data_IF_443231388094
#
_entry.id   IF_443231388094
#
_cell.length_a   1.000
_cell.length_b   1.000
_cell.length_c   1.000
_cell.angle_alpha   90.00
_cell.angle_beta   90.00
_cell.angle_gamma   90.00
#
_symmetry.space_group_name_H-M   'P 1'
#
loop_
_entity.id
_entity.type
_entity.pdbx_description
1 polymer ?
#
# COMPACT_ATOMS: atom_id res chain seq x y z
N UNK A 1 -8.48 -4.03 25.72
CA UNK A 1 -7.51 -2.83 26.67
C UNK A 1 -6.42 -2.64 25.32
N UNK A 2 -6.25 -1.25 25.03
CA UNK A 2 -5.31 -1.09 24.02
C UNK A 2 -5.07 -2.02 22.89
N UNK A 3 -5.32 -2.19 21.95
CA UNK A 3 -5.40 -2.46 20.58
C UNK A 3 -4.49 -1.57 20.01
N UNK A 4 -3.84 -0.88 20.46
CA UNK A 4 -2.57 -0.14 20.10
C UNK A 4 -1.32 -0.04 19.91
N UNK A 5 -0.72 -0.19 18.54
CA UNK A 5 0.26 -1.00 17.90
C UNK A 5 1.16 0.16 17.79
N UNK A 6 2.63 -0.61 18.32
CA UNK A 6 3.55 1.03 18.40
C UNK A 6 4.21 1.49 16.84
N UNK A 7 3.08 2.90 16.98
CA UNK A 7 3.87 3.50 15.97
C UNK A 7 4.55 4.53 16.87
N UNK A 8 5.91 5.61 16.08
CA UNK A 8 6.26 6.75 16.81
C UNK A 8 5.13 7.79 16.95
N UNK A 9 4.97 8.76 18.02
CA UNK A 9 4.79 9.78 18.40
C UNK A 9 4.57 10.74 16.91
N UNK A 10 5.85 10.52 16.52
CA UNK A 10 5.64 11.65 15.02
C UNK A 10 5.23 10.71 13.33
N UNK A 11 5.16 9.68 13.93
CA UNK A 11 4.81 8.59 12.78
C UNK A 11 3.93 9.41 11.64
N UNK A 12 4.47 9.31 10.34
CA UNK A 12 3.71 9.94 8.68
C UNK A 12 3.74 8.80 8.02
N UNK A 13 2.45 9.09 7.28
CA UNK A 13 2.71 7.49 6.04
C UNK A 13 3.28 7.80 5.38
N UNK A 14 4.39 6.45 4.78
CA UNK A 14 5.49 6.62 4.06
C UNK A 14 5.24 7.21 2.81
N UNK A 15 6.13 8.11 2.69
CA UNK A 15 6.28 8.76 1.55
C UNK A 15 6.85 8.03 0.35
N UNK A 16 7.36 8.63 -1.06
CA UNK A 16 8.43 7.21 -1.62
C UNK A 16 7.44 6.56 -2.58
N UNK A 17 8.03 5.47 -3.89
CA UNK A 17 7.35 4.40 -4.50
C UNK A 17 6.89 3.39 -3.79
N UNK A 18 6.10 2.68 -4.67
CA UNK A 18 5.15 1.92 -4.02
C UNK A 18 5.70 0.62 -4.00
N UNK A 19 7.03 -0.09 -4.26
CA UNK A 19 7.54 -1.17 -3.70
C UNK A 19 8.30 -1.03 -2.30
N UNK A 20 8.88 0.35 -1.54
CA UNK A 20 9.08 0.74 -0.79
C UNK A 20 8.29 0.66 0.78
N UNK A 21 6.77 1.48 -0.26
CA UNK A 21 6.05 1.53 0.79
C UNK A 21 5.12 -0.33 1.32
N UNK A 22 5.16 -1.03 0.25
CA UNK A 22 4.91 -2.43 0.29
C UNK A 22 5.88 -3.11 1.79
N UNK A 23 7.51 -3.11 1.22
CA UNK A 23 8.42 -2.99 2.24
C UNK A 23 7.49 -2.63 3.78
N UNK A 24 7.70 -1.54 3.82
CA UNK A 24 6.84 -1.03 4.77
C UNK A 24 5.27 -1.76 5.66
N UNK A 25 4.96 -1.95 4.72
CA UNK A 25 3.47 -2.76 5.31
C UNK A 25 3.76 -3.93 5.51
N UNK A 26 4.82 -4.70 5.04
CA UNK A 26 5.28 -6.34 5.34
C UNK A 26 6.06 -6.16 6.72
N UNK A 27 6.97 -5.25 6.47
CA UNK A 27 8.40 -5.65 7.28
C UNK A 27 8.53 -4.79 8.31
N UNK A 28 8.27 -3.33 8.04
CA UNK A 28 8.32 -1.84 9.16
C UNK A 28 9.43 -1.42 8.89
N UNK A 29 9.80 -0.59 9.66
CA UNK A 29 11.30 0.35 9.86
C UNK A 29 11.86 0.46 10.85
N UNK A 30 13.13 -0.70 10.75
CA UNK A 30 13.59 -1.38 12.19
C UNK A 30 14.35 0.13 12.56
N UNK A 31 14.72 1.11 11.44
CA UNK A 31 15.56 2.42 11.98
C UNK A 31 14.57 3.49 12.39
N UNK A 32 13.61 3.13 12.72
CA UNK A 32 12.61 4.00 13.06
C UNK A 32 11.80 3.56 13.87
N UNK A 33 12.38 2.14 14.83
CA UNK A 33 11.71 1.59 15.65
C UNK A 33 10.28 1.06 15.87
N UNK A 34 9.37 1.28 14.51
CA UNK A 34 8.27 0.48 14.05
C UNK A 34 8.35 -0.83 12.95
N UNK A 35 7.75 -1.52 13.88
CA UNK A 35 6.84 -2.81 12.65
C UNK A 35 6.60 -2.79 11.50
N UNK A 36 5.76 -3.96 11.39
CA UNK A 36 5.25 -4.03 9.75
C UNK A 36 3.61 -3.41 9.67
N UNK A 37 3.56 -2.43 9.19
CA UNK A 37 2.45 -1.52 9.17
C UNK A 37 0.92 -1.99 8.91
N UNK A 38 1.16 -3.51 8.45
CA UNK A 38 -0.20 -4.16 8.13
C UNK A 38 -0.74 -4.57 9.63
N UNK A 39 -0.48 -4.61 10.37
CA UNK A 39 -0.80 -4.38 11.83
C UNK A 39 -1.28 -3.41 12.69
N UNK A 40 -1.20 -2.23 12.02
CA UNK A 40 -1.32 -0.89 12.61
C UNK A 40 -2.78 -0.54 12.20
N UNK A 41 -3.88 -0.75 12.96
CA UNK A 41 -4.93 -0.27 12.68
C UNK A 41 -5.57 1.59 12.60
N UNK A 42 -6.84 2.08 12.30
CA UNK A 42 -6.73 3.71 12.22
C UNK A 42 -6.59 4.21 13.46
N UNK A 43 -7.05 3.17 14.24
CA UNK A 43 -6.95 3.57 15.76
C UNK A 43 -5.67 4.10 17.09
N UNK A 44 -4.59 3.75 15.85
CA UNK A 44 -3.15 3.83 16.16
C UNK A 44 -3.03 5.30 16.02
N UNK A 45 -3.47 5.66 15.00
CA UNK A 45 -3.18 7.26 14.74
C UNK A 45 -4.77 8.17 15.05
N UNK A 46 -4.75 8.50 16.46
CA UNK A 46 -5.62 9.26 16.74
C UNK A 46 -5.89 10.77 16.22
N UNK A 47 -4.13 11.29 16.48
CA UNK A 47 -3.58 12.40 16.11
C UNK A 47 -3.38 12.92 15.05
N UNK A 48 -3.35 11.96 13.68
CA UNK A 48 -3.57 12.10 12.55
C UNK A 48 -4.50 13.40 12.17
N UNK A 49 -4.05 14.24 11.25
CA UNK A 49 -4.72 15.54 10.76
C UNK A 49 -5.22 14.67 9.63
N UNK A 50 -6.59 15.71 9.33
CA UNK A 50 -7.26 14.82 8.31
C UNK A 50 -6.81 14.06 6.81
N UNK A 51 -5.91 15.03 6.24
CA UNK A 51 -5.24 14.85 5.25
C UNK A 51 -4.28 13.28 5.47
N UNK A 52 -3.91 13.40 6.47
CA UNK A 52 -3.05 11.96 6.69
C UNK A 52 -3.72 10.85 6.78
N UNK A 53 -5.31 10.99 7.67
CA UNK A 53 -6.17 10.02 7.70
C UNK A 53 -6.80 9.45 6.41
N UNK A 54 -6.71 10.45 5.43
CA UNK A 54 -6.93 9.95 4.09
C UNK A 54 -5.79 9.72 2.85
N UNK A 55 -4.84 9.75 3.64
CA UNK A 55 -3.31 9.42 2.74
C UNK A 55 -3.39 7.76 3.36
N UNK A 56 -3.35 7.62 4.81
CA UNK A 56 -3.61 6.43 5.53
C UNK A 56 -4.35 5.24 4.60
N UNK A 57 -6.09 5.98 5.00
CA UNK A 57 -6.92 5.24 3.84
C UNK A 57 -6.41 4.46 2.46
N UNK A 58 -6.06 5.33 1.72
CA UNK A 58 -5.60 5.51 0.51
C UNK A 58 -4.21 4.35 0.38
N UNK A 59 -3.12 4.45 1.60
CA UNK A 59 -2.42 3.54 1.79
C UNK A 59 -2.78 2.11 1.67
N UNK A 60 -3.54 2.11 2.93
CA UNK A 60 -4.13 0.61 3.44
C UNK A 60 -4.43 0.00 2.03
N UNK A 61 -5.40 0.87 1.11
CA UNK A 61 -6.68 0.63 0.14
C UNK A 61 -5.65 -0.15 -1.28
N UNK A 62 -3.82 0.38 -1.36
CA UNK A 62 -3.52 -0.41 -2.34
C UNK A 62 -2.59 -1.28 -1.64
N UNK A 63 -2.40 -1.31 -0.38
CA UNK A 63 -1.48 -2.33 0.12
C UNK A 63 -2.52 -3.63 -0.02
N UNK A 64 -3.43 -3.94 0.61
CA UNK A 64 -4.48 -5.11 0.64
C UNK A 64 -4.83 -5.50 -0.87
N UNK A 65 -4.91 -4.66 -2.14
CA UNK A 65 -4.42 -5.16 -3.27
C UNK A 65 -3.52 -5.90 -3.40
N UNK A 66 -2.71 -5.13 -3.49
CA UNK A 66 -1.19 -5.73 -3.46
C UNK A 66 -1.28 -7.51 -2.92
N UNK A 67 -2.05 -7.33 -1.47
CA UNK A 67 -1.94 -8.81 -0.17
C UNK A 67 -2.73 -9.65 -1.21
N UNK A 68 -4.27 -9.07 -2.22
CA UNK A 68 -4.80 -10.04 -2.24
C UNK A 68 -4.82 -10.72 -3.69
N UNK A 69 -3.64 -9.67 -4.28
CA UNK A 69 -2.87 -9.95 -5.62
C UNK A 69 -2.35 -11.46 -5.12
N UNK A 70 -1.25 -11.09 -4.82
CA UNK A 70 -0.37 -12.55 -3.97
C UNK A 70 -0.94 -13.57 -3.43
N UNK A 71 -2.13 -13.51 -2.81
CA UNK A 71 -2.97 -14.44 -2.36
C UNK A 71 -3.94 -15.38 -3.82
N UNK A 72 -4.17 -14.26 -5.04
CA UNK A 72 -4.94 -14.51 -6.08
C UNK A 72 -3.62 -15.61 -7.18
N UNK A 73 -2.63 -15.25 -6.98
CA UNK A 73 -1.43 -15.89 -7.77
C UNK A 73 -0.61 -16.90 -6.88
N UNK A 74 -1.25 -17.24 -5.69
CA UNK A 74 -0.46 -18.47 -4.66
C UNK A 74 0.68 -18.04 -4.83
N UNK A 75 1.62 -16.76 -4.28
CA UNK A 75 2.65 -16.36 -3.71
C UNK A 75 2.79 -16.22 -2.48
N UNK A 76 1.66 -15.83 -2.11
CA UNK A 76 1.41 -15.41 -0.52
C UNK A 76 1.56 -16.72 0.30
N UNK A 77 2.47 -16.36 1.52
CA UNK A 77 3.36 -17.90 1.98
C UNK A 77 1.90 -18.29 2.83
N UNK A 78 1.43 -19.45 3.31
CA UNK A 78 0.43 -20.34 3.58
C UNK A 78 0.50 -19.57 4.93
N UNK A 79 -0.86 -19.30 6.12
CA UNK A 79 -0.74 -19.08 7.67
C UNK A 79 0.19 -18.05 7.66
N UNK A 80 0.42 -17.00 7.03
CA UNK A 80 1.16 -15.56 7.51
C UNK A 80 -0.14 -14.66 7.09
N UNK A 81 -0.50 -14.34 8.55
CA UNK A 81 -1.75 -13.29 8.74
C UNK A 81 -1.11 -11.80 8.29
N UNK A 82 0.12 -10.79 8.70
CA UNK A 82 1.17 -9.90 8.21
C UNK A 82 2.38 -10.35 8.95
N UNK A 83 3.31 -9.91 8.66
CA UNK A 83 4.78 -9.24 9.13
C UNK A 83 5.93 -10.34 8.36
N UNK A 84 5.77 -10.84 6.93
CA UNK A 84 6.69 -11.54 6.65
C UNK A 84 8.28 -10.68 6.19
N UNK A 85 9.31 -11.70 6.53
CA UNK A 85 10.70 -10.91 5.75
C UNK A 85 10.60 -10.50 4.89
N UNK A 86 11.72 -9.30 5.03
CA UNK A 86 12.37 -8.61 3.46
C UNK A 86 12.08 -9.35 2.09
N UNK A 87 12.56 -11.01 2.41
CA UNK A 87 12.98 -11.50 0.96
C UNK A 87 11.89 -11.84 0.45
N UNK A 88 10.88 -12.22 1.48
CA UNK A 88 9.42 -12.31 0.82
C UNK A 88 8.83 -11.82 0.49
N UNK A 89 9.04 -10.29 0.70
CA UNK A 89 8.14 -9.13 0.39
C UNK A 89 8.54 -8.75 -0.59
N UNK A 90 9.60 -8.76 -0.67
CA UNK A 90 10.77 -8.63 -2.57
C UNK A 90 9.86 -9.50 -3.81
N UNK A 91 9.97 -10.62 -3.24
CA UNK A 91 9.29 -11.82 -4.13
C UNK A 91 7.77 -12.09 -4.41
N UNK A 92 7.24 -11.10 -3.26
CA UNK A 92 5.65 -11.01 -3.80
C UNK A 92 5.61 -9.66 -4.83
N UNK A 93 6.61 -8.44 -4.17
CA UNK A 93 6.23 -7.44 -4.94
C UNK A 93 7.13 -7.52 -6.46
N UNK A 94 7.76 -8.69 -6.73
CA UNK A 94 8.63 -8.75 -8.05
C UNK A 94 7.47 -9.68 -8.68
N UNK A 95 6.79 -10.06 -8.27
CA UNK A 95 5.40 -11.04 -9.13
C UNK A 95 4.60 -10.49 -9.41
N UNK A 96 4.08 -9.61 -8.70
CA UNK A 96 2.92 -8.49 -8.15
C UNK A 96 2.61 -7.00 -9.50
N UNK A 97 4.18 -6.88 -9.40
CA UNK A 97 4.33 -5.33 -9.58
C UNK A 97 3.77 -4.99 -11.16
N UNK A 98 3.79 -6.37 -12.07
CA UNK A 98 3.10 -6.49 -13.23
C UNK A 98 1.37 -6.80 -13.57
N UNK A 99 1.07 -6.76 -12.35
CA UNK A 99 -0.26 -6.76 -12.16
C UNK A 99 -0.98 -5.65 -11.55
N UNK A 100 0.31 -4.62 -11.22
CA UNK A 100 -0.34 -3.16 -10.91
C UNK A 100 -0.27 -2.18 -12.41
N UNK A 101 0.21 -2.49 -13.27
CA UNK A 101 0.36 -1.62 -14.17
C UNK A 101 0.94 -0.03 -13.93
N UNK A 102 1.15 0.23 -12.68
CA UNK A 102 1.57 1.82 -12.49
C UNK A 102 2.60 1.74 -13.52
N UNK A 103 1.92 2.88 -13.97
CA UNK A 103 2.95 3.46 -15.28
C UNK A 103 4.30 4.03 -14.43
N UNK A 104 5.01 3.08 -14.28
CA UNK A 104 6.27 3.12 -13.92
C UNK A 104 6.71 3.35 -15.40
N UNK A 105 7.43 4.74 -15.72
CA UNK A 105 8.99 4.45 -16.20
C UNK A 105 9.19 3.57 -17.63
N UNK A 106 7.74 3.69 -18.65
CA UNK A 106 8.03 3.54 -19.79
C UNK A 106 8.32 5.02 -20.38
N UNK A 107 9.60 4.89 -20.26
CA UNK A 107 10.27 6.49 -21.39
C UNK A 107 9.44 7.48 -20.86
N UNK A 108 9.82 8.57 -19.87
CA UNK A 108 10.17 9.77 -19.79
C UNK A 108 8.08 10.43 -19.79
N UNK A 109 8.85 10.84 -18.05
CA UNK A 109 8.08 11.51 -17.80
C UNK A 109 8.38 11.87 -16.06
N UNK A 110 9.82 12.69 -15.64
CA UNK A 110 10.16 12.89 -14.33
C UNK A 110 9.19 13.41 -13.61
N UNK A 111 8.01 12.75 -12.59
CA UNK A 111 7.11 12.21 -11.75
C UNK A 111 7.69 12.75 -11.10
N UNK A 112 7.17 14.21 -10.34
CA UNK A 112 7.54 15.15 -9.25
C UNK A 112 7.46 14.52 -7.87
N UNK A 113 9.06 13.97 -7.24
CA UNK A 113 9.43 13.26 -6.31
C UNK A 113 8.61 13.66 -5.27
N UNK A 114 8.05 14.52 -4.60
CA UNK A 114 7.51 15.21 -3.60
C UNK A 114 5.57 14.36 -3.82
N UNK A 115 5.06 13.95 -4.56
CA UNK A 115 4.03 13.05 -4.24
C UNK A 115 4.41 11.69 -4.75
N UNK A 116 4.08 11.13 -3.03
CA UNK A 116 4.23 9.55 -2.84
C UNK A 116 3.60 8.53 -4.49
N UNK A 117 4.31 8.09 -4.76
CA UNK A 117 3.84 7.06 -6.54
C UNK A 117 2.73 6.89 -6.18
N UNK A 118 2.28 6.04 -4.89
CA UNK A 118 1.63 5.48 -4.61
C UNK A 118 0.07 5.57 -4.76
N UNK A 119 0.13 7.18 -4.33
CA UNK A 119 -0.66 8.13 -4.34
C UNK A 119 -1.66 8.63 -5.51
N UNK A 120 -0.42 8.62 -6.50
CA UNK A 120 -1.11 8.46 -7.85
C UNK A 120 -1.29 7.05 -8.36
N UNK A 121 -0.53 6.30 -8.24
CA UNK A 121 -0.83 4.59 -8.42
C UNK A 121 -2.67 4.57 -8.27
N UNK A 122 -2.79 4.85 -6.74
CA UNK A 122 -4.44 4.59 -5.89
C UNK A 122 -5.35 5.15 -6.48
N UNK A 123 -5.21 6.49 -7.06
CA UNK A 123 -6.24 7.51 -7.63
C UNK A 123 -6.13 7.03 -9.44
N UNK A 124 -4.89 6.28 -9.74
CA UNK A 124 -5.61 5.59 -11.25
C UNK A 124 -6.36 4.66 -11.27
N UNK A 125 -6.05 3.53 -10.18
CA UNK A 125 -6.51 2.44 -10.14
C UNK A 125 -8.05 2.38 -9.86
N UNK A 126 -8.37 3.34 -8.74
CA UNK A 126 -9.98 4.37 -8.39
C UNK A 126 -10.41 4.39 -9.40
N UNK A 127 -9.87 5.28 -10.61
CA UNK A 127 -10.77 6.07 -11.99
C UNK A 127 -10.62 4.34 -12.67
N UNK A 128 -10.11 3.29 -12.70
CA UNK A 128 -10.02 2.26 -13.45
C UNK A 128 -11.07 1.22 -13.12
N UNK A 129 -11.74 1.70 -11.47
CA UNK A 129 -12.33 0.62 -10.95
C UNK A 129 -14.02 1.39 -11.12
N UNK A 130 -13.92 2.68 -11.48
CA UNK A 130 -15.21 3.06 -11.08
C UNK A 130 -15.79 3.17 -13.17
N UNK A 131 -14.67 3.41 -13.80
CA UNK A 131 -14.41 3.44 -15.23
C UNK A 131 -15.21 1.83 -15.80
N UNK A 132 -15.00 0.92 -14.99
CA UNK A 132 -15.10 -0.51 -15.16
C UNK A 132 -16.76 -0.55 -14.75
N UNK A 133 -16.83 0.25 -13.47
CA UNK A 133 -18.55 -0.09 -13.48
C UNK A 133 -19.69 0.76 -13.86
N UNK A 134 -18.78 1.58 -14.45
CA UNK A 134 -20.01 2.67 -15.53
C UNK A 134 -20.32 2.07 -16.77
N UNK A 135 -19.39 1.33 -17.38
CA UNK A 135 -19.07 0.38 -18.34
C UNK A 135 -20.39 -0.29 -18.30
N UNK A 136 -20.30 -1.36 -17.26
CA UNK A 136 -21.22 -2.59 -16.77
C UNK A 136 -22.62 -1.64 -16.83
N UNK A 137 -22.82 -0.57 -16.48
CA UNK A 137 -24.11 -0.37 -15.90
C UNK A 137 -24.79 0.94 -17.15
N UNK A 138 -23.86 1.29 -18.31
CA UNK A 138 -24.68 1.40 -19.57
C UNK A 138 -24.35 0.53 -20.92
N UNK A 139 -25.04 -0.30 -20.10
CA UNK A 139 -24.96 -1.64 -21.34
C UNK A 139 -26.61 -2.25 -21.43
N UNK A 140 -27.42 -1.42 -20.42
CA UNK A 140 -29.00 -1.46 -19.99
C UNK A 140 -29.91 -0.80 -20.41
#
# INVERSE_FOLDING_TARGET
GGDHHPVPENFSVPQGNVAKAWQYWCCGNPSEGWGPLCRVSSNDFEDFKHNEKERWKKYIWLMLRIMWKAQTLGVWPENSECGISEETSKKIWDKCAYAFQIPGSAGGKKVRIEEAEWIIATSLLQSISTAQEVDENTNI
#
